data_IF_234047416796
#
_entry.id   IF_234047416796
#
_cell.length_a   1.000
_cell.length_b   1.000
_cell.length_c   1.000
_cell.angle_alpha   90.00
_cell.angle_beta   90.00
_cell.angle_gamma   90.00
#
_symmetry.space_group_name_H-M   'P 1'
#
loop_
_entity.id
_entity.type
_entity.pdbx_description
1 polymer ?
#
# COMPACT_ATOMS: atom_id res chain seq x y z
N UNK A 1 -6.03 28.20 37.94
CA UNK A 1 -5.54 28.90 36.85
C UNK A 1 -6.35 27.63 35.63
N UNK A 2 -7.47 27.84 35.08
CA UNK A 2 -7.91 26.62 34.38
C UNK A 2 -7.59 27.08 33.17
N UNK A 3 -7.56 25.60 32.32
CA UNK A 3 -7.03 26.20 30.72
C UNK A 3 -8.30 25.14 30.03
N UNK A 4 -9.17 25.04 30.31
CA UNK A 4 -10.28 24.34 29.52
C UNK A 4 -11.00 25.66 28.67
N UNK A 5 -10.96 26.65 27.81
CA UNK A 5 -11.73 26.99 26.74
C UNK A 5 -11.27 27.57 25.47
N UNK A 6 -10.78 26.97 24.33
CA UNK A 6 -10.34 28.16 23.41
C UNK A 6 -10.03 26.29 22.54
N UNK A 7 -11.08 26.09 21.87
CA UNK A 7 -11.91 25.12 20.84
C UNK A 7 -13.12 25.83 20.40
N UNK A 8 -13.41 26.69 19.68
CA UNK A 8 -14.29 27.16 18.96
C UNK A 8 -14.02 27.76 17.83
N UNK A 9 -14.92 26.76 16.51
CA UNK A 9 -15.27 26.93 15.38
C UNK A 9 -14.00 28.06 14.42
N UNK A 10 -13.49 26.80 13.37
CA UNK A 10 -12.91 27.22 12.12
C UNK A 10 -14.19 26.72 10.77
N UNK A 11 -14.01 27.61 9.71
CA UNK A 11 -15.41 27.16 9.13
C UNK A 11 -15.56 26.45 7.87
N UNK A 12 -16.61 25.56 7.56
CA UNK A 12 -16.48 24.61 6.66
C UNK A 12 -16.27 25.49 5.14
N UNK A 13 -15.42 24.45 4.47
CA UNK A 13 -15.43 25.57 2.76
C UNK A 13 -15.84 24.19 2.46
N UNK A 14 -16.35 24.71 0.94
CA UNK A 14 -17.30 23.71 0.20
C UNK A 14 -16.50 22.88 -0.57
N UNK A 15 -16.70 21.60 -1.24
CA UNK A 15 -16.73 21.07 -2.15
C UNK A 15 -17.51 21.37 -2.98
N UNK A 16 -16.75 21.91 -4.44
CA UNK A 16 -17.19 22.18 -5.84
C UNK A 16 -16.03 20.92 -6.39
N UNK A 17 -16.85 20.18 -7.24
CA UNK A 17 -16.66 19.53 -8.17
C UNK A 17 -16.59 19.75 -9.81
N UNK A 18 -15.76 20.39 -10.54
CA UNK A 18 -16.08 20.46 -11.66
C UNK A 18 -15.23 19.59 -12.05
N UNK A 19 -15.32 18.53 -13.43
CA UNK A 19 -14.67 18.08 -14.39
C UNK A 19 -14.11 19.13 -15.58
N UNK A 20 -12.67 18.58 -15.89
CA UNK A 20 -12.48 19.39 -16.88
C UNK A 20 -11.56 18.42 -17.90
N UNK A 21 -12.02 18.11 -19.16
CA UNK A 21 -11.35 17.80 -19.97
C UNK A 21 -10.59 18.44 -21.01
N UNK A 22 -9.26 18.04 -20.57
CA UNK A 22 -8.60 18.76 -22.11
C UNK A 22 -7.57 17.86 -22.86
N UNK A 23 -8.53 17.64 -23.82
CA UNK A 23 -7.42 17.20 -24.73
C UNK A 23 -6.60 17.86 -26.00
N UNK A 24 -5.90 17.47 -26.02
CA UNK A 24 -4.78 18.34 -27.55
C UNK A 24 -3.96 17.42 -27.56
N UNK A 25 -3.33 17.46 -28.92
CA UNK A 25 -2.91 16.13 -30.17
C UNK A 25 -1.34 16.17 -30.06
N UNK A 26 -1.39 14.81 -31.06
CA UNK A 26 0.00 14.94 -31.78
C UNK A 26 1.44 14.85 -31.35
N UNK A 27 2.27 13.69 -31.87
CA UNK A 27 2.57 13.35 -33.05
C UNK A 27 3.14 12.25 -33.02
N UNK A 28 3.21 11.12 -33.87
CA UNK A 28 3.89 9.92 -34.37
C UNK A 28 5.23 10.26 -34.37
N UNK A 29 6.21 9.22 -34.29
CA UNK A 29 6.66 8.75 -35.38
C UNK A 29 7.28 7.07 -35.51
N UNK A 30 6.73 6.71 -36.66
CA UNK A 30 7.17 5.14 -37.06
C UNK A 30 8.80 4.57 -36.71
N UNK A 31 8.34 3.14 -36.56
CA UNK A 31 9.51 2.26 -36.17
C UNK A 31 9.28 1.31 -36.04
N UNK A 32 9.35 0.21 -36.54
CA UNK A 32 9.56 -1.49 -36.93
C UNK A 32 10.27 -2.32 -35.79
N UNK A 33 9.85 -3.18 -35.15
CA UNK A 33 10.10 -4.99 -35.36
C UNK A 33 10.00 -5.73 -34.74
N UNK A 34 9.01 -6.80 -35.11
CA UNK A 34 8.68 -8.34 -35.20
C UNK A 34 9.33 -8.75 -34.09
N UNK A 35 8.63 -9.43 -33.00
CA UNK A 35 8.21 -10.86 -32.34
C UNK A 35 7.48 -10.71 -31.62
N UNK A 36 5.98 -11.10 -32.36
CA UNK A 36 4.89 -11.58 -31.56
C UNK A 36 5.37 -12.99 -31.13
N UNK A 37 5.09 -12.98 -29.33
CA UNK A 37 4.85 -14.58 -28.76
C UNK A 37 3.66 -14.60 -28.66
N UNK A 38 2.81 -15.35 -29.47
CA UNK A 38 1.39 -15.90 -29.36
C UNK A 38 1.31 -16.56 -27.80
N UNK A 39 1.01 -15.72 -27.40
CA UNK A 39 0.11 -16.40 -26.09
C UNK A 39 -1.05 -16.91 -26.39
N UNK A 40 -1.26 -18.04 -26.84
CA UNK A 40 -3.01 -18.80 -26.84
C UNK A 40 -4.09 -18.29 -25.58
N UNK A 41 -4.49 -17.84 -25.29
CA UNK A 41 -5.70 -17.42 -24.59
C UNK A 41 -6.83 -18.26 -24.74
N UNK A 42 -6.77 -19.07 -24.36
CA UNK A 42 -8.30 -20.53 -24.15
C UNK A 42 -9.01 -19.47 -23.29
N UNK A 43 -10.02 -19.10 -24.07
CA UNK A 43 -11.21 -18.40 -23.32
C UNK A 43 -12.04 -19.44 -23.81
N UNK A 44 -12.31 -19.99 -22.66
CA UNK A 44 -13.36 -21.25 -22.16
C UNK A 44 -15.03 -20.17 -22.95
N UNK A 45 -15.82 -21.04 -23.38
CA UNK A 45 -17.08 -20.51 -23.73
C UNK A 45 -17.52 -20.76 -22.57
N UNK A 46 -18.51 -19.58 -22.21
CA UNK A 46 -19.53 -19.05 -21.14
C UNK A 46 -20.70 -19.82 -21.75
N UNK A 47 -21.09 -20.70 -20.54
CA UNK A 47 -22.47 -21.42 -21.51
C UNK A 47 -23.49 -20.73 -21.13
N UNK A 48 -24.17 -20.46 -22.30
CA UNK A 48 -25.81 -19.62 -22.46
C UNK A 48 -26.63 -20.61 -22.21
N UNK A 49 -27.12 -20.39 -21.03
CA UNK A 49 -28.27 -21.05 -20.48
C UNK A 49 -29.74 -20.40 -21.40
N UNK A 50 -30.02 -21.16 -21.93
CA UNK A 50 -31.30 -20.66 -22.90
C UNK A 50 -32.41 -20.46 -21.93
N UNK A 51 -33.69 -19.63 -21.67
CA UNK A 51 -34.34 -19.72 -20.81
C UNK A 51 -35.61 -20.57 -21.15
N UNK A 52 -35.39 -22.20 -20.59
CA UNK A 52 -36.97 -22.73 -21.13
C UNK A 52 -37.68 -21.87 -20.59
N UNK A 53 -38.37 -21.93 -22.01
CA UNK A 53 -40.43 -21.39 -22.10
C UNK A 53 -40.42 -22.41 -21.63
N UNK A 54 -41.25 -22.07 -21.01
CA UNK A 54 -42.82 -23.29 -20.42
C UNK A 54 -43.58 -23.22 -20.95
N UNK A 55 -44.38 -23.19 -21.44
CA UNK A 55 -45.32 -23.18 -22.54
C UNK A 55 -46.71 -23.70 -21.54
N UNK A 56 -48.01 -23.13 -20.74
CA UNK A 56 -48.90 -23.14 -20.36
C UNK A 56 -49.79 -24.21 -20.85
N UNK A 57 -49.13 -25.93 -20.05
CA UNK A 57 -50.01 -27.01 -20.24
C UNK A 57 -51.49 -26.50 -19.41
N UNK A 58 -52.45 -26.17 -20.37
CA UNK A 58 -53.99 -26.83 -19.38
C UNK A 58 -54.39 -27.89 -19.11
N UNK A 59 -54.60 -27.62 -17.72
CA UNK A 59 -54.85 -28.87 -17.01
C UNK A 59 -56.61 -29.00 -16.88
N UNK A 60 -56.67 -30.38 -17.02
CA UNK A 60 -58.64 -30.51 -17.09
C UNK A 60 -59.17 -30.18 -16.02
N UNK A 61 -60.36 -29.42 -16.02
CA UNK A 61 -61.19 -29.34 -14.66
C UNK A 61 -61.53 -30.78 -14.31
N UNK A 62 -61.77 -31.57 -13.29
CA UNK A 62 -62.70 -32.42 -13.12
C UNK A 62 -63.75 -32.08 -11.85
N UNK A 63 -64.70 -32.07 -13.03
CA UNK A 63 -66.00 -31.81 -12.00
C UNK A 63 -66.76 -33.37 -11.06
N UNK A 64 -67.26 -33.18 -10.62
CA UNK A 64 -68.25 -33.78 -9.39
C UNK A 64 -67.96 -34.34 -8.08
N UNK A 65 -67.87 -33.72 -6.84
CA UNK A 65 -69.10 -34.02 -5.79
C UNK A 65 -68.89 -35.53 -5.07
N UNK A 66 -68.30 -35.20 -4.14
CA UNK A 66 -68.33 -35.64 -2.79
C UNK A 66 -68.05 -34.91 -1.86
N UNK A 67 -69.07 -34.37 -0.91
CA UNK A 67 -69.66 -33.90 0.32
C UNK A 67 -69.54 -34.55 1.29
N UNK A 68 -67.79 -35.17 1.71
CA UNK A 68 -67.33 -34.76 3.32
C UNK A 68 -66.98 -34.16 3.87
N UNK A 69 -67.66 -33.76 4.63
CA UNK A 69 -67.00 -32.50 5.36
C UNK A 69 -65.11 -32.90 6.04
N UNK A 70 -64.43 -32.35 5.94
CA UNK A 70 -63.16 -32.74 5.96
C UNK A 70 -62.95 -32.45 7.72
N UNK A 71 -63.08 -33.32 8.33
CA UNK A 71 -62.37 -32.58 9.70
C UNK A 71 -60.73 -32.74 9.62
N UNK A 72 -60.44 -31.59 10.58
CA UNK A 72 -58.82 -31.70 10.01
C UNK A 72 -58.70 -30.30 9.37
N UNK A 73 -59.05 -29.14 9.11
CA UNK A 73 -58.15 -28.26 8.43
C UNK A 73 -57.60 -27.54 8.95
N UNK A 74 -57.24 -27.58 9.84
CA UNK A 74 -56.57 -26.03 11.04
C UNK A 74 -55.28 -26.55 10.62
N UNK A 75 -54.67 -27.82 10.79
CA UNK A 75 -52.99 -28.03 10.48
C UNK A 75 -52.33 -27.82 9.44
N UNK A 76 -53.11 -27.61 8.23
CA UNK A 76 -52.34 -27.64 6.58
C UNK A 76 -52.03 -26.50 6.85
N UNK A 77 -53.00 -25.26 7.41
CA UNK A 77 -52.25 -23.39 6.89
C UNK A 77 -51.07 -23.28 8.16
N UNK A 78 -50.63 -23.67 9.12
CA UNK A 78 -49.39 -23.62 9.64
C UNK A 78 -48.38 -24.68 8.97
N UNK A 79 -48.39 -25.32 8.89
CA UNK A 79 -47.28 -26.77 8.11
C UNK A 79 -47.41 -26.08 6.35
N UNK A 80 -48.19 -24.80 5.99
CA UNK A 80 -47.61 -23.92 4.47
C UNK A 80 -47.04 -22.46 5.12
N UNK A 81 -47.20 -22.23 6.50
CA UNK A 81 -46.97 -20.89 7.09
C UNK A 81 -45.35 -21.26 7.42
N UNK A 82 -45.37 -22.74 8.21
CA UNK A 82 -43.75 -22.89 7.85
C UNK A 82 -42.95 -22.92 6.83
N UNK A 83 -43.14 -24.30 6.08
CA UNK A 83 -42.42 -24.36 4.60
C UNK A 83 -42.48 -23.07 4.41
N UNK A 84 -43.27 -21.82 3.86
CA UNK A 84 -42.74 -20.82 3.73
C UNK A 84 -41.64 -19.79 4.36
N UNK A 85 -41.57 -19.92 5.38
CA UNK A 85 -40.92 -19.86 6.85
C UNK A 85 -39.04 -20.26 6.19
N UNK A 86 -39.78 -21.40 6.17
CA UNK A 86 -38.00 -22.58 6.29
C UNK A 86 -37.66 -21.68 4.45
N UNK A 87 -38.80 -21.87 3.43
CA UNK A 87 -37.93 -21.42 1.72
C UNK A 87 -37.39 -19.93 1.96
N UNK A 88 -38.28 -18.74 2.82
CA UNK A 88 -37.68 -17.45 2.66
C UNK A 88 -36.21 -18.06 3.26
N UNK A 89 -35.92 -18.34 4.92
CA UNK A 89 -34.50 -18.59 5.40
C UNK A 89 -33.41 -19.13 4.40
N UNK A 90 -33.98 -20.15 3.86
CA UNK A 90 -33.06 -20.93 2.97
C UNK A 90 -32.72 -19.95 1.50
N UNK A 91 -33.47 -18.84 1.02
CA UNK A 91 -33.45 -18.28 -0.12
C UNK A 91 -32.09 -17.09 0.44
N UNK A 92 -32.66 -16.47 1.62
CA UNK A 92 -31.84 -15.77 1.92
C UNK A 92 -30.36 -16.57 2.04
N UNK A 93 -30.17 -17.37 2.81
CA UNK A 93 -28.97 -17.81 2.86
C UNK A 93 -28.12 -18.17 1.35
N UNK A 94 -29.09 -18.40 0.40
CA UNK A 94 -28.65 -18.71 -0.87
C UNK A 94 -28.20 -17.12 -1.46
N UNK A 95 -28.81 -16.38 -1.11
CA UNK A 95 -28.08 -14.75 -1.40
C UNK A 95 -27.04 -14.50 -0.66
N UNK A 96 -27.08 -14.79 0.42
CA UNK A 96 -25.93 -14.73 1.02
C UNK A 96 -24.97 -15.23 0.68
N UNK A 97 -24.43 -16.20 0.58
CA UNK A 97 -23.39 -17.21 -0.29
C UNK A 97 -23.19 -17.00 -1.51
N UNK A 98 -24.13 -16.68 -2.25
CA UNK A 98 -23.88 -16.03 -3.35
C UNK A 98 -23.20 -14.45 -3.33
N UNK A 99 -23.45 -13.87 -2.41
CA UNK A 99 -22.74 -12.65 -2.73
C UNK A 99 -21.18 -13.16 -1.83
N UNK A 100 -20.93 -14.11 -0.99
CA UNK A 100 -19.89 -13.97 -0.44
C UNK A 100 -18.90 -14.51 -1.78
N UNK A 101 -19.39 -15.90 -2.56
CA UNK A 101 -18.79 -16.11 -3.97
C UNK A 101 -18.29 -14.82 -5.08
N UNK A 102 -19.05 -14.01 -4.93
CA UNK A 102 -18.59 -12.78 -5.90
C UNK A 102 -17.95 -12.02 -5.40
N UNK A 103 -17.44 -11.74 -3.87
CA UNK A 103 -16.67 -11.27 -3.25
C UNK A 103 -14.88 -11.98 -3.21
N UNK A 104 -15.29 -13.26 -3.15
CA UNK A 104 -14.02 -14.22 -2.91
C UNK A 104 -13.46 -14.38 -4.47
N UNK A 105 -14.21 -14.29 -5.24
CA UNK A 105 -14.03 -13.82 -6.92
C UNK A 105 -13.13 -12.64 -7.43
N UNK A 106 -13.40 -11.72 -6.46
CA UNK A 106 -13.16 -10.38 -6.96
C UNK A 106 -11.89 -10.21 -6.79
N UNK A 107 -11.67 -10.88 -5.15
CA UNK A 107 -10.46 -10.83 -4.58
C UNK A 107 -9.27 -11.83 -4.71
N UNK A 108 -10.05 -12.74 -5.60
CA UNK A 108 -9.07 -13.74 -6.64
C UNK A 108 -7.93 -12.85 -7.54
N UNK A 109 -9.72 -12.02 -8.40
CA UNK A 109 -8.74 -11.44 -9.76
C UNK A 109 -7.46 -10.19 -9.06
N UNK A 110 -8.13 -9.94 -8.19
CA UNK A 110 -6.94 -8.31 -7.65
C UNK A 110 -5.95 -9.25 -7.06
N UNK A 111 -6.02 -10.94 -6.37
CA UNK A 111 -4.70 -11.04 -6.47
C UNK A 111 -3.87 -11.82 -7.15
N UNK A 112 -4.41 -12.33 -8.75
CA UNK A 112 -3.92 -12.42 -9.55
C UNK A 112 -3.53 -10.85 -10.04
N UNK A 113 -3.86 -10.03 -10.53
CA UNK A 113 -3.24 -9.10 -10.77
C UNK A 113 -1.62 -8.18 -9.89
N UNK A 114 -1.78 -8.12 -8.79
CA UNK A 114 -0.59 -8.41 -7.82
C UNK A 114 0.22 -9.03 -8.25
N UNK A 115 0.10 -10.22 -8.53
CA UNK A 115 1.35 -11.21 -8.68
C UNK A 115 2.05 -11.26 -10.32
N UNK A 116 1.11 -11.17 -11.19
CA UNK A 116 1.43 -10.43 -12.85
C UNK A 116 2.49 -9.01 -12.29
N UNK A 117 1.99 -8.07 -12.05
CA UNK A 117 2.47 -6.91 -11.88
C UNK A 117 4.00 -7.28 -10.95
N UNK A 118 3.60 -7.60 -9.93
CA UNK A 118 5.36 -8.17 -8.93
C UNK A 118 5.92 -8.53 -10.07
N UNK A 119 5.26 -9.74 -10.82
CA UNK A 119 6.83 -10.79 -11.75
C UNK A 119 7.04 -9.72 -12.93
N UNK A 120 6.11 -8.88 -13.56
CA UNK A 120 6.09 -7.99 -14.63
C UNK A 120 7.56 -7.21 -14.19
N UNK A 121 7.24 -6.73 -13.32
CA UNK A 121 8.38 -5.84 -12.06
C UNK A 121 9.83 -6.40 -11.78
N UNK A 122 9.64 -7.50 -11.46
CA UNK A 122 10.96 -8.15 -11.24
C UNK A 122 11.91 -8.43 -12.08
N UNK A 123 11.39 -8.84 -13.58
CA UNK A 123 11.96 -8.56 -14.75
C UNK A 123 12.13 -7.23 -15.24
N UNK A 124 11.76 -6.42 -14.90
CA UNK A 124 11.89 -5.13 -15.50
C UNK A 124 13.79 -4.91 -14.62
N UNK A 125 13.48 -4.82 -13.44
CA UNK A 125 14.82 -5.28 -12.02
C UNK A 125 15.73 -5.89 -12.79
N UNK A 126 15.32 -7.39 -13.35
CA UNK A 126 17.27 -8.00 -13.45
C UNK A 126 17.27 -7.41 -14.72
N UNK A 127 16.23 -6.91 -16.02
CA UNK A 127 17.02 -6.15 -17.37
C UNK A 127 17.92 -5.04 -17.14
N UNK A 128 17.50 -4.13 -15.82
CA UNK A 128 18.42 -3.10 -15.45
C UNK A 128 19.67 -3.52 -14.63
N UNK A 129 19.39 -4.38 -13.97
CA UNK A 129 20.36 -4.81 -13.43
C UNK A 129 21.71 -5.50 -14.28
N UNK A 130 21.34 -6.16 -15.30
CA UNK A 130 22.16 -6.86 -16.47
C UNK A 130 22.34 -5.63 -16.92
N UNK A 131 21.85 -4.34 -17.62
CA UNK A 131 22.96 -3.51 -18.47
C UNK A 131 23.35 -2.33 -17.59
N UNK A 132 23.25 -2.34 -16.08
CA UNK A 132 23.76 -1.93 -15.12
C UNK A 132 25.27 -2.99 -14.99
N UNK A 133 25.17 -4.02 -15.46
CA UNK A 133 26.32 -4.72 -15.30
C UNK A 133 26.83 -4.95 -16.71
N UNK A 134 26.98 -4.89 -17.42
CA UNK A 134 27.45 -4.59 -19.13
C UNK A 134 28.56 -3.19 -18.60
N UNK A 135 27.26 -2.15 -18.26
CA UNK A 135 28.50 -0.84 -18.26
C UNK A 135 29.28 -0.91 -17.45
N UNK A 136 29.15 -1.06 -16.44
CA UNK A 136 30.44 -1.61 -15.53
C UNK A 136 31.52 -2.52 -15.68
N UNK A 137 31.10 -3.35 -16.84
CA UNK A 137 32.18 -4.04 -17.57
C UNK A 137 33.37 -3.40 -18.01
N UNK A 138 31.81 -2.33 -18.97
CA UNK A 138 32.95 -1.31 -20.27
C UNK A 138 33.82 -0.33 -19.28
N UNK A 139 33.48 0.31 -18.52
CA UNK A 139 33.78 1.30 -17.60
C UNK A 139 35.17 0.74 -17.18
N UNK A 140 35.13 -0.47 -16.65
CA UNK A 140 36.30 -1.42 -16.06
C UNK A 140 37.19 -1.60 -17.66
N UNK A 141 37.42 -1.94 -18.60
CA UNK A 141 37.74 -2.11 -19.90
C UNK A 141 38.60 -0.69 -20.16
N UNK A 142 37.72 0.35 -20.40
CA UNK A 142 37.82 1.81 -20.68
C UNK A 142 39.08 2.39 -19.57
N UNK A 143 38.76 2.24 -18.44
CA UNK A 143 39.95 2.43 -17.39
C UNK A 143 41.01 1.26 -17.43
N UNK A 144 41.00 0.34 -17.75
CA UNK A 144 42.53 -0.39 -18.24
C UNK A 144 43.05 0.12 -19.17
N UNK A 145 42.53 0.62 -20.18
CA UNK A 145 43.02 1.09 -21.40
C UNK A 145 43.56 2.75 -21.18
N UNK A 146 42.99 3.07 -20.41
CA UNK A 146 43.74 4.49 -20.20
C UNK A 146 44.97 4.49 -19.09
N UNK A 147 44.66 3.30 -18.27
CA UNK A 147 46.05 3.23 -17.42
C UNK A 147 47.06 2.36 -18.13
N UNK A 148 46.74 2.09 -19.10
CA UNK A 148 47.89 1.09 -19.96
C UNK A 148 48.14 2.13 -21.08
N UNK A 149 47.69 3.35 -21.60
CA UNK A 149 48.15 3.86 -22.31
C UNK A 149 49.09 5.26 -21.97
N UNK A 150 48.77 5.86 -20.35
CA UNK A 150 49.21 6.44 -19.49
C UNK A 150 50.72 5.71 -19.18
N UNK A 151 50.80 4.50 -18.93
CA UNK A 151 52.28 3.99 -18.51
C UNK A 151 53.23 3.81 -20.09
N UNK A 152 52.68 3.97 -21.11
CA UNK A 152 53.51 4.13 -22.51
C UNK A 152 53.79 5.32 -22.35
N UNK A 153 53.61 6.70 -22.31
CA UNK A 153 53.65 8.05 -22.04
C UNK A 153 55.27 8.32 -20.63
N UNK A 154 55.71 7.81 -20.82
CA UNK A 154 57.26 8.05 -20.10
C UNK A 154 57.57 9.64 -20.44
N UNK A 155 57.11 10.35 -20.00
CA UNK A 155 57.56 11.94 -20.78
C UNK A 155 56.71 13.26 -20.55
N UNK A 156 55.64 13.14 -19.30
CA UNK A 156 55.15 14.36 -18.39
C UNK A 156 54.27 14.08 -17.24
N UNK A 157 54.89 13.31 -16.35
CA UNK A 157 54.48 13.09 -15.03
C UNK A 157 54.28 14.46 -13.61
N UNK A 158 53.83 15.40 -14.66
CA UNK A 158 53.11 16.36 -13.20
C UNK A 158 51.51 16.64 -13.37
N UNK A 159 51.07 16.23 -14.61
CA UNK A 159 49.58 16.47 -14.51
C UNK A 159 48.67 15.83 -13.51
N UNK A 160 48.83 14.51 -14.00
CA UNK A 160 47.90 13.16 -13.20
C UNK A 160 47.48 13.14 -11.67
N UNK A 161 48.52 13.77 -10.84
CA UNK A 161 48.24 14.08 -9.43
C UNK A 161 47.33 15.16 -9.62
N UNK A 162 47.62 16.46 -9.77
CA UNK A 162 46.21 17.35 -9.69
C UNK A 162 45.04 17.14 -10.15
N UNK A 163 44.77 16.26 -11.54
CA UNK A 163 43.42 15.48 -11.68
C UNK A 163 42.48 14.72 -10.89
N UNK A 164 43.51 13.50 -10.19
CA UNK A 164 43.28 13.10 -8.79
C UNK A 164 42.52 13.18 -7.79
N UNK A 165 43.32 14.52 -7.54
CA UNK A 165 43.18 15.55 -6.27
C UNK A 165 42.00 16.29 -6.99
N UNK A 166 41.35 17.03 -7.87
CA UNK A 166 40.39 17.32 -8.37
C UNK A 166 38.93 16.46 -8.31
N UNK A 167 39.14 15.23 -8.88
CA UNK A 167 37.86 14.38 -8.74
C UNK A 167 37.65 14.13 -7.15
N UNK A 168 38.44 13.75 -6.47
CA UNK A 168 38.29 13.58 -5.10
C UNK A 168 37.78 15.06 -4.53
N UNK A 169 37.93 15.78 -4.65
CA UNK A 169 37.18 16.86 -4.12
C UNK A 169 36.19 17.52 -4.67
N UNK A 170 35.71 17.19 -5.58
CA UNK A 170 34.43 16.79 -6.34
C UNK A 170 33.50 15.78 -5.99
N UNK A 171 33.95 14.69 -5.50
CA UNK A 171 33.20 13.82 -4.89
C UNK A 171 32.90 14.33 -3.47
N UNK A 172 33.67 14.58 -2.84
CA UNK A 172 33.99 14.86 -1.48
C UNK A 172 33.07 16.16 -0.89
N UNK A 173 32.75 17.30 -1.91
CA UNK A 173 31.93 18.40 -2.14
C UNK A 173 30.88 18.40 -2.38
N UNK A 174 30.12 16.67 -2.98
CA UNK A 174 28.58 16.80 -2.85
C UNK A 174 28.48 15.80 -1.64
N UNK A 175 28.89 15.72 -0.88
CA UNK A 175 28.67 15.41 0.70
C UNK A 175 27.71 15.77 1.65
N UNK A 176 28.23 17.40 1.49
CA UNK A 176 28.22 18.42 2.46
C UNK A 176 27.29 19.80 1.79
N UNK A 177 26.35 19.67 0.91
CA UNK A 177 25.00 20.95 1.16
C UNK A 177 24.06 20.45 2.54
N UNK A 178 24.84 20.53 3.76
CA UNK A 178 24.34 20.72 4.96
C UNK A 178 23.37 21.73 4.95
N UNK A 179 22.22 21.39 4.75
CA UNK A 179 20.70 21.97 4.94
C UNK A 179 20.85 22.88 6.05
N UNK A 180 20.82 24.40 5.52
CA UNK A 180 20.68 25.24 6.88
C UNK A 180 19.87 25.16 7.88
N UNK A 181 19.77 25.27 8.73
CA UNK A 181 18.69 25.14 9.49
C UNK A 181 17.39 26.11 9.41
N UNK A 182 17.44 27.63 8.90
CA UNK A 182 16.56 27.74 8.35
C UNK A 182 15.73 26.92 7.00
N UNK A 183 16.54 26.67 6.32
CA UNK A 183 16.15 26.04 4.94
C UNK A 183 14.98 24.89 5.49
N UNK A 184 16.19 23.74 6.53
CA UNK A 184 14.98 22.82 7.35
C UNK A 184 13.69 23.55 7.86
N UNK A 185 13.33 24.47 8.46
CA UNK A 185 12.67 24.85 8.86
C UNK A 185 11.69 25.02 7.66
N UNK A 186 12.16 26.36 6.41
CA UNK A 186 10.80 26.33 5.64
C UNK A 186 10.40 25.34 4.95
N UNK A 187 11.17 24.01 4.20
CA UNK A 187 11.14 22.44 4.44
C UNK A 187 9.81 22.48 5.04
N UNK A 188 10.05 22.24 6.03
CA UNK A 188 9.07 21.48 7.30
C UNK A 188 7.41 22.24 7.15
N UNK A 189 7.99 24.04 7.19
CA UNK A 189 6.41 24.72 6.98
C UNK A 189 5.58 25.02 5.49
N UNK A 190 6.72 24.59 4.77
CA UNK A 190 5.77 24.55 3.29
C UNK A 190 4.96 23.00 3.00
N UNK A 191 5.90 21.74 3.65
CA UNK A 191 5.14 20.51 3.34
C UNK A 191 4.60 19.92 4.77
N UNK A 192 4.70 20.41 5.68
CA UNK A 192 4.34 19.53 6.72
C UNK A 192 3.74 20.45 7.91
N UNK A 193 3.75 21.74 7.64
CA UNK A 193 2.64 22.72 8.62
C UNK A 193 1.11 21.86 8.24
N UNK A 194 0.45 21.43 8.16
CA UNK A 194 -0.94 20.61 7.76
C UNK A 194 -0.80 19.44 9.03
N UNK A 195 -1.46 19.76 10.06
CA UNK A 195 -1.88 18.61 11.17
C UNK A 195 -1.48 16.93 10.80
N UNK A 196 -0.86 16.13 11.42
CA UNK A 196 -0.47 14.88 10.90
C UNK A 196 -1.58 14.09 11.21
N UNK A 197 -2.18 13.94 11.46
CA UNK A 197 -3.10 12.81 12.35
C UNK A 197 -4.01 13.23 13.14
N UNK A 198 -5.15 12.92 13.03
CA UNK A 198 -6.45 12.99 13.11
C UNK A 198 -6.83 12.19 14.23
N UNK A 199 -7.70 13.28 15.59
CA UNK A 199 -8.72 12.80 16.30
C UNK A 199 -8.39 11.63 17.57
N UNK A 200 -6.76 11.91 17.78
CA UNK A 200 -6.77 11.23 19.56
C UNK A 200 -5.44 11.86 20.37
N UNK A 201 -5.77 12.30 21.65
CA UNK A 201 -4.87 13.05 22.24
C UNK A 201 -3.05 11.88 22.42
N UNK A 202 -2.66 11.90 21.60
CA UNK A 202 -1.59 10.97 20.79
C UNK A 202 0.16 11.89 21.24
N UNK A 203 1.01 11.51 21.64
CA UNK A 203 2.48 12.39 22.09
C UNK A 203 3.38 11.85 20.88
N UNK A 204 3.53 12.55 19.88
CA UNK A 204 3.46 12.39 18.73
C UNK A 204 5.38 13.31 18.32
N UNK A 205 5.31 14.03 19.54
CA UNK A 205 7.11 14.67 19.03
C UNK A 205 7.51 13.55 19.30
N UNK A 206 8.23 12.58 19.66
CA UNK A 206 9.26 11.57 19.70
C UNK A 206 9.02 11.18 18.20
N UNK A 207 8.30 11.30 17.43
CA UNK A 207 7.99 10.32 15.81
C UNK A 207 8.66 11.13 14.60
N UNK A 208 7.90 12.88 14.91
CA UNK A 208 7.99 13.86 13.96
C UNK A 208 9.51 14.32 14.56
N UNK A 209 9.75 15.42 13.26
CA UNK A 209 10.75 16.56 12.99
C UNK A 209 9.97 17.77 14.02
N UNK A 210 10.36 18.29 15.29
CA UNK A 210 10.07 19.38 15.39
C UNK A 210 11.13 20.86 15.31
N UNK A 211 10.55 21.52 14.87
CA UNK A 211 11.20 23.10 14.26
C UNK A 211 12.03 23.55 15.02
N UNK A 212 11.35 23.42 16.11
CA UNK A 212 11.49 24.00 17.70
C UNK A 212 13.19 23.56 18.44
N UNK A 213 13.44 22.40 17.41
CA UNK A 213 14.77 21.83 17.73
C UNK A 213 15.42 22.36 17.13
N UNK A 214 17.12 22.55 17.38
CA UNK A 214 17.84 23.05 16.58
C UNK A 214 18.81 22.17 15.90
N UNK A 215 18.38 20.59 15.85
CA UNK A 215 19.13 19.66 15.80
C UNK A 215 18.35 19.25 14.04
N UNK A 216 19.09 19.52 12.97
CA UNK A 216 18.74 18.35 11.86
C UNK A 216 19.81 17.58 11.15
N UNK A 217 19.55 16.13 10.61
CA UNK A 217 18.54 15.95 10.96
C UNK A 217 17.92 15.07 12.19
N UNK A 218 16.82 15.67 12.78
CA UNK A 218 16.88 15.18 13.88
C UNK A 218 16.54 13.42 14.35
N UNK A 219 16.79 13.13 15.57
CA UNK A 219 17.07 11.40 15.89
C UNK A 219 15.73 11.47 15.99
N UNK A 220 14.74 10.30 15.65
CA UNK A 220 13.02 10.04 16.19
C UNK A 220 13.30 8.67 16.14
N UNK A 221 12.30 8.05 16.83
CA UNK A 221 11.62 6.82 17.72
C UNK A 221 10.87 6.04 15.86
N UNK A 222 11.68 5.10 15.94
CA UNK A 222 11.09 4.08 15.15
C UNK A 222 9.84 3.09 15.22
N UNK A 223 8.83 3.61 15.40
CA UNK A 223 7.53 2.76 15.46
C UNK A 223 7.46 1.76 14.30
N UNK A 224 8.22 0.67 14.57
CA UNK A 224 8.48 -0.40 13.60
C UNK A 224 7.02 -1.32 13.86
N UNK A 225 6.48 -0.95 14.39
CA UNK A 225 4.78 -1.91 13.97
C UNK A 225 4.03 -1.30 14.71
N UNK A 226 2.58 -1.60 14.53
CA UNK A 226 1.66 -0.49 15.41
C UNK A 226 1.24 -1.88 16.75
N UNK A 227 1.69 -2.59 16.87
CA UNK A 227 1.75 -3.23 18.47
C UNK A 227 2.65 -1.96 19.01
N UNK A 228 4.06 -2.02 19.18
CA UNK A 228 4.58 -0.64 19.26
C UNK A 228 4.18 0.31 19.35
N UNK A 229 3.67 0.58 18.46
CA UNK A 229 2.92 2.57 18.38
C UNK A 229 2.31 2.05 19.46
N UNK A 230 0.91 1.39 19.32
CA UNK A 230 0.06 1.79 20.62
C UNK A 230 0.60 1.20 22.38
N UNK A 231 1.71 0.80 22.15
CA UNK A 231 2.28 0.51 23.67
C UNK A 231 2.66 1.70 24.27
N UNK A 232 3.77 2.43 22.84
CA UNK A 232 4.46 3.47 22.86
C UNK A 232 3.41 4.83 23.90
N UNK A 233 1.94 4.63 23.47
CA UNK A 233 1.19 5.56 23.15
C UNK A 233 0.10 5.27 24.55
N UNK A 234 0.07 4.42 24.78
CA UNK A 234 -1.09 3.52 25.49
C UNK A 234 -0.10 2.36 26.69
N UNK A 235 0.97 3.06 27.78
CA UNK A 235 1.60 2.42 28.22
C UNK A 235 0.45 1.47 29.29
N UNK A 236 0.71 0.50 30.30
CA UNK A 236 0.01 -0.64 30.65
C UNK A 236 -0.02 0.19 32.40
N UNK A 237 1.11 1.10 32.65
CA UNK A 237 0.61 1.55 33.75
C UNK A 237 -0.11 2.62 34.13
N UNK A 238 -0.58 3.16 33.68
CA UNK A 238 -1.54 4.09 33.15
C UNK A 238 -3.06 3.54 33.23
N UNK A 239 -3.10 2.25 33.21
CA UNK A 239 -4.53 1.27 33.23
C UNK A 239 -5.14 1.73 32.05
N UNK A 240 -4.51 1.35 31.12
CA UNK A 240 -4.62 0.96 29.38
C UNK A 240 -4.62 -0.37 29.38
N UNK A 241 -5.61 -0.85 28.76
CA UNK A 241 -5.69 -2.31 28.00
C UNK A 241 -4.52 -2.38 27.18
N UNK A 242 -4.31 -4.14 27.84
CA UNK A 242 -3.21 -4.60 26.96
C UNK A 242 -3.85 -4.61 25.37
N UNK A 243 -2.70 -4.80 24.77
CA UNK A 243 -2.99 -4.91 22.83
C UNK A 243 -3.67 -6.12 22.58
N UNK A 244 -3.30 -7.11 23.40
CA UNK A 244 -4.18 -8.54 23.04
C UNK A 244 -5.28 -8.41 23.80
N UNK A 245 -5.87 -8.07 24.30
CA UNK A 245 -7.10 -7.40 25.01
C UNK A 245 -8.11 -6.48 24.08
N UNK A 246 -7.48 -5.58 23.44
CA UNK A 246 -8.24 -5.18 22.16
C UNK A 246 -8.62 -6.10 21.11
N UNK A 247 -10.40 -5.21 21.24
CA UNK A 247 -10.79 -5.79 20.08
C UNK A 247 -10.36 -5.69 18.54
N UNK A 248 -10.70 -6.80 17.77
CA UNK A 248 -10.17 -6.57 16.23
C UNK A 248 -10.30 -5.03 15.63
N UNK A 249 -11.55 -4.56 15.96
CA UNK A 249 -11.75 -2.88 15.38
C UNK A 249 -10.56 -2.26 16.13
N UNK A 250 -9.78 -2.47 17.42
CA UNK A 250 -9.31 -1.27 17.97
C UNK A 250 -8.21 -1.23 17.29
N UNK A 251 -7.28 -2.92 16.97
CA UNK A 251 -6.44 -3.46 16.58
C UNK A 251 -6.32 -2.84 15.15
N UNK A 252 -7.24 -2.79 14.35
CA UNK A 252 -7.58 -2.37 13.21
C UNK A 252 -7.40 -0.74 13.60
N UNK A 253 -7.97 0.18 14.26
CA UNK A 253 -7.49 1.69 14.57
C UNK A 253 -6.26 1.78 14.26
N UNK A 254 -5.73 1.28 14.90
CA UNK A 254 -4.50 1.49 15.79
C UNK A 254 -3.52 0.91 14.35
N UNK A 255 -3.64 0.06 13.88
CA UNK A 255 -2.85 -0.13 12.62
C UNK A 255 -3.05 1.23 11.41
N UNK A 256 -4.36 1.62 11.46
CA UNK A 256 -4.77 2.30 10.38
C UNK A 256 -3.83 3.91 10.53
N UNK A 257 -3.77 4.59 11.96
CA UNK A 257 -2.91 5.26 12.38
C UNK A 257 -1.26 5.20 12.76
N UNK A 258 -0.83 4.22 12.41
CA UNK A 258 0.38 4.08 12.83
C UNK A 258 0.95 3.78 11.26
N UNK A 259 -0.25 3.83 9.62
CA UNK A 259 0.24 3.50 8.79
C UNK A 259 0.23 5.04 7.76
N UNK A 260 -0.44 5.68 8.74
CA UNK A 260 -0.60 7.63 8.26
C UNK A 260 1.19 7.69 8.89
N UNK A 261 1.06 7.32 10.18
CA UNK A 261 2.66 7.82 10.67
C UNK A 261 3.61 7.30 9.87
N UNK A 262 3.56 6.14 9.72
CA UNK A 262 4.52 5.88 8.56
C UNK A 262 5.09 6.38 7.91
N UNK A 263 3.58 6.69 6.95
CA UNK A 263 4.42 7.76 5.27
C UNK A 263 4.67 8.75 5.73
N UNK A 264 4.04 9.64 6.88
CA UNK A 264 4.40 10.80 7.54
C UNK A 264 6.04 10.94 7.99
N UNK A 265 6.70 10.13 8.57
CA UNK A 265 8.01 9.91 9.01
C UNK A 265 8.45 9.55 7.13
N UNK A 266 8.47 8.55 6.52
CA UNK A 266 9.02 8.30 5.72
C UNK A 266 9.55 9.67 4.90
N UNK A 267 8.18 10.35 4.60
CA UNK A 267 8.68 11.57 4.13
C UNK A 267 9.46 12.60 4.80
N UNK A 268 9.60 12.95 5.70
CA UNK A 268 10.60 13.44 6.33
C UNK A 268 12.33 13.37 6.56
N UNK A 269 11.61 11.77 6.28
CA UNK A 269 13.06 11.01 6.25
C UNK A 269 13.61 11.57 5.36
N UNK A 270 12.67 11.49 4.08
CA UNK A 270 12.97 11.56 2.42
C UNK A 270 13.59 12.87 2.52
N UNK A 271 13.14 14.16 2.96
CA UNK A 271 13.38 15.00 2.88
C UNK A 271 14.76 15.70 3.68
N UNK A 272 15.23 14.77 4.40
CA UNK A 272 16.37 14.80 5.16
C UNK A 272 16.21 15.39 6.79
N UNK A 273 15.09 15.50 7.44
CA UNK A 273 14.75 16.47 8.28
C UNK A 273 14.60 15.75 9.46
N UNK A 274 14.42 14.27 9.65
CA UNK A 274 14.62 13.19 10.89
C UNK A 274 15.58 11.86 10.28
N UNK A 275 16.18 11.17 11.38
CA UNK A 275 16.79 10.16 10.80
C UNK A 275 16.07 8.86 11.89
N UNK A 276 16.38 7.84 11.93
CA UNK A 276 15.56 6.95 13.12
C UNK A 276 16.91 6.43 13.34
N UNK A 277 16.68 6.62 15.01
CA UNK A 277 17.77 6.20 15.95
C UNK A 277 17.73 4.77 15.53
N UNK A 278 18.93 4.37 15.81
CA UNK A 278 19.28 2.70 14.89
C UNK A 278 18.96 2.50 16.74
N UNK A 279 18.00 1.80 16.88
CA UNK A 279 17.90 0.75 17.86
C UNK A 279 18.92 -0.51 17.21
N UNK A 280 19.87 -0.55 18.12
CA UNK A 280 20.99 -2.03 18.00
C UNK A 280 19.81 -3.13 18.41
N UNK A 281 18.76 -3.40 17.17
CA UNK A 281 18.42 -4.52 17.21
C UNK A 281 19.87 -5.58 17.67
N UNK A 282 19.79 -6.36 18.93
CA UNK A 282 20.54 -7.31 19.23
C UNK A 282 20.23 -9.02 18.61
N UNK A 283 20.56 -8.80 16.88
CA UNK A 283 20.17 -9.56 16.14
C UNK A 283 21.06 -10.90 17.04
N UNK A 284 20.25 -11.53 17.25
CA UNK A 284 20.56 -12.85 18.45
C UNK A 284 20.83 -13.56 16.77
N UNK A 285 21.91 -13.98 16.22
CA UNK A 285 22.64 -14.77 15.76
C UNK A 285 22.29 -15.94 16.54
N UNK A 286 21.24 -16.85 15.43
CA UNK A 286 20.87 -18.04 16.07
C UNK A 286 21.53 -18.81 15.70
N UNK A 287 22.82 -19.42 15.55
CA UNK A 287 23.90 -20.08 15.26
C UNK A 287 23.17 -21.18 15.50
N UNK A 288 22.46 -22.43 15.18
CA UNK A 288 21.75 -23.36 14.79
C UNK A 288 23.62 -24.11 14.75
N UNK A 289 24.02 -24.73 15.68
CA UNK A 289 24.81 -25.66 16.37
C UNK A 289 24.26 -27.00 15.87
N UNK A 290 24.31 -27.25 13.79
CA UNK A 290 24.40 -28.73 14.39
C UNK A 290 25.72 -29.21 14.14
N UNK A 291 25.66 -30.26 15.63
CA UNK A 291 26.12 -31.22 15.50
C UNK A 291 25.22 -32.63 15.43
#
# INVERSE_FOLDING_TARGET
>A
MDFDNLYESGPYLPIESQNGFGVSSSSEPTGASDQASQVQIITEPVNQWSPISIAPTALPTPSCSSSLAPKYTWNQEDEVAQLRGELAMEREKSVRAEAEIQKLQASERLSADMVIMHHLRSRELERENQALQSKNKDLEKSLKTTVQSSSSSHGAFSHGAAAITRIKKEILEDEEHSMTLDEVREIWRKKFSGGILPGKNLKLGCYFFDPSTNEAPQKVNDASNSYIFYRNQRPASKGYSKWNELTLMEKEEWTNLWRILRKEQERQWKAGLIKFEKVVLFRMKKEKSFE
#
